data_IF_140586426527
#
_entry.id   IF_140586426527
#
_cell.length_a   1.000
_cell.length_b   1.000
_cell.length_c   1.000
_cell.angle_alpha   90.00
_cell.angle_beta   90.00
_cell.angle_gamma   90.00
#
_symmetry.space_group_name_H-M   'P 1'
#
loop_
_entity.id
_entity.type
_entity.pdbx_description
1 polymer ?
#
# COMPACT_ATOMS: atom_id res chain seq x y z
N UNK A 1 13.68 -3.34 -17.80
CA UNK A 1 13.26 -2.60 -16.26
C UNK A 1 11.94 -2.87 -15.63
N UNK A 2 12.35 -3.79 -15.00
CA UNK A 2 11.01 -4.51 -13.97
C UNK A 2 10.56 -3.22 -13.32
N UNK A 3 9.77 -2.99 -12.79
CA UNK A 3 9.37 -2.18 -12.07
C UNK A 3 9.24 -2.12 -10.47
N UNK A 4 10.25 -1.08 -9.88
CA UNK A 4 10.13 -1.20 -8.39
C UNK A 4 8.52 -1.23 -7.75
N UNK A 5 7.72 -1.04 -8.51
CA UNK A 5 6.34 -1.12 -7.80
C UNK A 5 5.79 -2.53 -7.51
N UNK A 6 5.71 -3.27 -8.72
CA UNK A 6 5.65 -4.89 -8.66
C UNK A 6 5.52 -5.82 -7.04
N UNK A 7 6.78 -5.08 -6.26
CA UNK A 7 6.98 -5.47 -4.71
C UNK A 7 5.61 -5.37 -4.03
N UNK A 8 5.14 -4.11 -4.23
CA UNK A 8 4.29 -3.58 -3.33
C UNK A 8 3.06 -4.00 -3.38
N UNK A 9 2.45 -4.57 -4.51
CA UNK A 9 0.92 -5.59 -4.60
C UNK A 9 1.25 -6.98 -4.91
N UNK A 10 2.39 -7.52 -3.99
CA UNK A 10 2.51 -8.67 -4.12
C UNK A 10 1.17 -9.68 -3.27
N UNK A 11 0.71 -10.03 -4.08
CA UNK A 11 -0.64 -11.05 -3.92
C UNK A 11 0.31 -12.25 -3.18
N UNK A 12 -0.51 -11.97 -1.48
CA UNK A 12 -0.28 -13.27 -0.76
C UNK A 12 -0.60 -14.69 -1.75
N UNK A 13 0.34 -15.62 -1.14
CA UNK A 13 -0.25 -16.95 -2.45
C UNK A 13 -1.34 -17.15 -2.00
N UNK A 14 -1.92 -17.58 -3.11
CA UNK A 14 -3.52 -18.04 -2.91
C UNK A 14 -3.17 -19.64 -1.99
N UNK A 15 -3.77 -19.68 -0.79
CA UNK A 15 -3.99 -20.80 -0.20
C UNK A 15 -4.72 -21.61 -0.91
N UNK A 16 -4.19 -22.96 -1.00
CA UNK A 16 -4.66 -23.90 -2.48
C UNK A 16 -5.50 -24.65 -2.28
N UNK A 17 -6.39 -24.01 -3.36
CA UNK A 17 -7.67 -24.56 -3.28
C UNK A 17 -8.39 -26.02 -3.36
N UNK A 18 -7.10 -27.18 -2.71
CA UNK A 18 -7.29 -28.48 -2.82
C UNK A 18 -7.94 -27.98 -1.34
N UNK A 19 -9.07 -28.40 -0.91
CA UNK A 19 -9.80 -28.44 0.20
C UNK A 19 -8.96 -29.40 1.17
N UNK A 20 -8.28 -28.87 2.21
CA UNK A 20 -7.74 -30.22 2.93
C UNK A 20 -8.47 -31.34 3.48
N UNK A 21 -8.22 -32.61 2.54
CA UNK A 21 -8.92 -33.47 3.33
C UNK A 21 -7.83 -34.06 4.35
N UNK A 22 -8.59 -33.96 5.28
CA UNK A 22 -8.53 -34.42 6.42
C UNK A 22 -8.19 -36.47 6.39
N UNK A 23 -7.21 -37.08 5.99
CA UNK A 23 -7.00 -38.52 5.72
C UNK A 23 -8.20 -39.31 7.01
N UNK A 24 -8.09 -38.04 7.70
CA UNK A 24 -8.95 -39.06 9.58
C UNK A 24 -9.90 -37.77 9.94
N UNK A 25 -11.25 -39.08 10.14
CA UNK A 25 -12.31 -38.40 11.04
C UNK A 25 -12.22 -38.30 12.69
N UNK A 26 -12.95 -37.63 13.02
CA UNK A 26 -13.05 -37.44 14.70
C UNK A 26 -12.89 -38.74 15.47
N UNK A 27 -13.24 -39.63 14.80
CA UNK A 27 -13.74 -41.15 15.30
C UNK A 27 -12.47 -42.09 15.13
N UNK A 28 -11.82 -41.78 13.70
CA UNK A 28 -10.62 -42.83 13.15
C UNK A 28 -9.38 -42.36 13.55
N UNK A 29 -9.02 -41.50 14.16
CA UNK A 29 -8.15 -40.46 14.03
C UNK A 29 -6.90 -41.24 15.09
N UNK A 30 -5.44 -42.30 14.84
CA UNK A 30 -5.06 -42.96 15.95
C UNK A 30 -4.27 -41.79 16.82
N UNK A 31 -3.96 -40.57 16.58
CA UNK A 31 -3.68 -39.82 17.44
C UNK A 31 -4.96 -38.46 18.55
N UNK A 32 -5.67 -39.07 19.87
CA UNK A 32 -6.78 -38.79 20.32
C UNK A 32 -5.98 -37.24 21.02
N UNK A 33 -6.71 -36.42 20.70
CA UNK A 33 -6.38 -35.58 22.07
C UNK A 33 -5.68 -36.08 23.32
N UNK A 34 -5.09 -35.96 23.95
CA UNK A 34 -4.75 -35.95 25.63
C UNK A 34 -5.60 -35.11 25.81
N UNK A 35 -6.04 -33.91 25.79
CA UNK A 35 -6.49 -33.10 26.60
C UNK A 35 -7.86 -32.11 25.73
N UNK A 36 -9.25 -32.78 26.57
CA UNK A 36 -10.37 -32.05 25.61
C UNK A 36 -10.50 -30.64 25.92
N UNK A 37 -10.41 -30.26 24.55
CA UNK A 37 -10.99 -28.39 24.69
C UNK A 37 -12.30 -28.28 24.65
N UNK A 38 -13.23 -27.62 25.30
CA UNK A 38 -12.65 -26.43 26.01
C UNK A 38 -12.32 -26.98 27.39
N UNK A 39 -11.44 -25.87 28.11
CA UNK A 39 -10.70 -26.99 29.60
C UNK A 39 -12.10 -26.18 30.49
N UNK A 40 -12.00 -27.47 31.30
CA UNK A 40 -12.94 -26.85 32.28
C UNK A 40 -13.16 -25.32 32.95
N UNK A 41 -13.55 -24.01 32.84
CA UNK A 41 -13.09 -23.25 33.55
C UNK A 41 -13.33 -22.77 35.00
N UNK A 42 -14.29 -23.01 35.50
CA UNK A 42 -14.78 -23.49 36.52
C UNK A 42 -13.54 -23.81 37.73
N UNK A 43 -13.13 -25.30 37.36
CA UNK A 43 -11.98 -26.34 38.08
C UNK A 43 -10.46 -25.25 37.94
N UNK A 44 -9.84 -24.56 37.28
CA UNK A 44 -8.83 -23.32 36.94
C UNK A 44 -8.52 -22.96 37.61
N UNK A 45 -6.92 -22.96 38.21
CA UNK A 45 -6.54 -21.97 38.79
C UNK A 45 -6.83 -20.44 38.82
N UNK A 46 -6.93 -19.34 39.17
CA UNK A 46 -7.36 -18.03 38.39
C UNK A 46 -5.74 -17.42 38.02
N UNK A 47 -4.39 -17.66 38.08
CA UNK A 47 -3.49 -18.16 37.19
C UNK A 47 -3.12 -18.53 35.70
N UNK A 48 -3.95 -19.52 36.16
CA UNK A 48 -3.81 -19.87 34.95
C UNK A 48 -4.95 -19.57 34.00
N UNK A 49 -6.34 -19.34 34.32
CA UNK A 49 -7.37 -18.56 33.97
C UNK A 49 -6.99 -17.28 33.42
N UNK A 50 -6.09 -16.55 33.91
CA UNK A 50 -5.48 -15.32 33.81
C UNK A 50 -4.19 -14.89 32.44
N UNK A 51 -3.71 -16.36 32.66
CA UNK A 51 -2.98 -16.87 31.44
C UNK A 51 -3.67 -16.93 29.90
N UNK A 52 -4.37 -17.73 30.05
CA UNK A 52 -5.66 -18.07 28.99
C UNK A 52 -6.21 -17.05 28.43
N UNK A 53 -6.69 -16.12 29.24
CA UNK A 53 -6.92 -14.99 28.74
C UNK A 53 -6.16 -14.06 28.25
N UNK A 54 -4.88 -13.66 28.69
CA UNK A 54 -3.95 -13.08 28.02
C UNK A 54 -3.56 -13.49 26.85
N UNK A 55 -4.08 -14.77 26.23
CA UNK A 55 -3.30 -15.65 25.10
C UNK A 55 -4.73 -15.46 24.06
N UNK A 56 -5.89 -15.57 24.83
CA UNK A 56 -7.45 -15.08 23.84
C UNK A 56 -6.91 -13.59 23.47
N UNK A 57 -7.12 -12.69 24.39
CA UNK A 57 -6.88 -11.28 23.88
C UNK A 57 -5.88 -11.00 23.25
N UNK A 58 -4.74 -11.89 23.04
CA UNK A 58 -3.55 -11.58 21.85
C UNK A 58 -3.82 -12.21 20.43
N UNK A 59 -4.56 -13.51 20.73
CA UNK A 59 -5.11 -13.91 19.80
C UNK A 59 -6.11 -13.32 18.63
N UNK A 60 -6.81 -13.02 19.84
CA UNK A 60 -8.19 -11.92 18.91
C UNK A 60 -7.43 -10.87 18.57
N UNK A 61 -6.70 -10.56 18.81
CA UNK A 61 -6.23 -8.59 18.44
C UNK A 61 -5.43 -9.37 16.70
N UNK A 62 -4.82 -10.43 16.88
CA UNK A 62 -4.28 -11.07 15.81
C UNK A 62 -5.64 -10.98 14.62
N UNK A 63 -6.29 -11.66 14.87
CA UNK A 63 -7.37 -12.34 14.30
C UNK A 63 -7.94 -11.34 13.58
N UNK A 64 -8.18 -10.24 14.20
CA UNK A 64 -9.30 -9.07 13.94
C UNK A 64 -8.29 -8.09 13.35
N UNK A 65 -6.80 -8.43 12.84
CA UNK A 65 -5.97 -7.19 12.65
C UNK A 65 -6.43 -7.66 11.02
N UNK A 66 -6.84 -6.46 10.34
CA UNK A 66 -6.88 -6.40 9.15
C UNK A 66 -5.88 -4.88 8.67
N UNK A 67 -4.87 -5.67 8.26
CA UNK A 67 -3.86 -4.47 7.98
C UNK A 67 -3.58 -3.96 6.12
N UNK A 68 -4.14 -4.79 5.49
CA UNK A 68 -4.26 -4.79 3.77
C UNK A 68 -5.32 -3.50 4.01
N UNK A 69 -6.29 -3.62 4.74
CA UNK A 69 -7.67 -2.41 4.67
C UNK A 69 -7.33 -1.43 5.16
N UNK A 70 -6.55 -1.05 6.25
CA UNK A 70 -5.82 -0.17 6.80
C UNK A 70 -5.12 0.31 5.91
N UNK A 71 -4.04 0.10 5.74
CA UNK A 71 -3.35 0.59 3.99
C UNK A 71 -4.14 0.90 3.36
N UNK A 72 -5.32 0.54 2.62
CA UNK A 72 -6.08 0.90 1.97
C UNK A 72 -6.64 2.60 2.23
N UNK A 73 -7.41 2.48 3.68
CA UNK A 73 -7.75 3.36 3.93
C UNK A 73 -7.08 4.85 4.23
N UNK A 74 -6.15 3.88 4.75
CA UNK A 74 -5.18 5.30 5.22
C UNK A 74 -4.26 6.22 3.34
N UNK A 75 -4.24 5.15 2.62
CA UNK A 75 -3.92 5.51 0.83
C UNK A 75 -5.20 6.53 0.32
N UNK A 76 -6.02 5.88 0.51
CA UNK A 76 -7.75 6.94 0.40
C UNK A 76 -7.68 8.20 1.20
N UNK A 77 -7.38 8.30 2.32
CA UNK A 77 -7.15 9.75 3.03
C UNK A 77 -5.81 10.20 2.78
N UNK A 78 -5.14 9.97 2.29
CA UNK A 78 -3.97 10.67 2.03
C UNK A 78 -4.05 11.17 0.09
N UNK A 79 -4.69 10.63 -0.30
CA UNK A 79 -5.33 10.77 -1.75
C UNK A 79 -5.99 11.96 -1.76
N UNK A 80 -7.54 11.85 -1.01
CA UNK A 80 -8.57 12.78 -1.02
C UNK A 80 -7.54 13.65 -0.26
N UNK A 81 -6.93 14.25 0.39
CA UNK A 81 -6.09 14.94 1.13
C UNK A 81 -5.28 15.94 -0.22
N UNK A 82 -4.59 15.43 -0.90
CA UNK A 82 -3.66 15.58 -1.91
C UNK A 82 -4.76 16.21 -3.11
N UNK A 83 -6.09 15.49 -3.17
CA UNK A 83 -7.30 15.97 -3.89
C UNK A 83 -7.40 17.04 -4.33
N UNK A 84 -8.07 17.31 -2.34
CA UNK A 84 -8.49 18.60 -2.28
C UNK A 84 -7.52 19.99 -2.45
N UNK A 85 -6.10 19.71 -1.88
CA UNK A 85 -5.09 20.42 -2.23
C UNK A 85 -4.69 20.84 -3.84
N UNK A 86 -5.10 19.81 -4.65
CA UNK A 86 -4.51 19.80 -6.20
C UNK A 86 -6.15 20.93 -6.56
N UNK A 87 -6.97 20.45 -6.12
CA UNK A 87 -8.20 21.29 -6.80
C UNK A 87 -8.38 22.90 -6.13
N UNK A 88 -8.09 22.87 -4.99
CA UNK A 88 -8.03 24.47 -4.21
C UNK A 88 -6.78 25.16 -4.88
N UNK A 89 -5.48 24.33 -5.25
CA UNK A 89 -4.53 25.12 -5.84
C UNK A 89 -5.04 25.65 -7.76
N UNK A 90 -5.55 24.47 -7.71
CA UNK A 90 -5.69 24.42 -9.17
C UNK A 90 -7.09 25.22 -10.09
N UNK A 91 -8.26 25.24 -9.28
CA UNK A 91 -9.66 25.05 -9.69
C UNK A 91 -10.44 26.09 -9.05
N UNK A 92 -9.89 26.06 -7.83
CA UNK A 92 -10.85 27.26 -6.79
C UNK A 92 -10.34 28.28 -7.35
N UNK A 93 -11.62 29.15 -7.56
CA UNK A 93 -11.60 30.65 -7.88
C UNK A 93 -12.07 31.40 -7.17
N UNK A 94 -11.68 31.80 -6.47
CA UNK A 94 -12.05 33.14 -4.76
C UNK A 94 -12.28 34.73 -5.60
N UNK A 95 -13.27 35.24 -5.04
CA UNK A 95 -13.64 36.57 -5.42
C UNK A 95 -12.32 37.32 -5.82
N UNK A 96 -11.22 37.29 -5.42
CA UNK A 96 -10.05 38.13 -5.68
C UNK A 96 -9.46 37.70 -7.00
N UNK A 97 -9.49 36.60 -7.70
CA UNK A 97 -8.84 35.68 -8.76
C UNK A 97 -8.25 34.54 -8.16
N UNK A 98 -7.42 33.90 -9.02
CA UNK A 98 -7.19 32.80 -8.59
C UNK A 98 -5.92 32.42 -7.27
N UNK A 99 -6.35 31.97 -6.45
CA UNK A 99 -4.86 32.41 -5.09
C UNK A 99 -3.50 31.99 -5.36
N UNK A 100 -3.38 31.53 -6.76
CA UNK A 100 -2.26 30.26 -7.38
C UNK A 100 -1.40 30.76 -8.89
N UNK A 101 -2.36 31.71 -9.02
CA UNK A 101 -2.28 32.53 -10.57
C UNK A 101 -0.14 33.05 -10.35
N UNK A 102 0.22 33.05 -9.31
CA UNK A 102 2.02 33.30 -9.37
C UNK A 102 2.52 32.13 -9.58
N UNK A 103 1.76 31.13 -9.13
CA UNK A 103 2.64 29.86 -9.13
C UNK A 103 2.30 29.20 -10.20
N UNK A 104 1.23 29.38 -10.90
CA UNK A 104 1.23 28.98 -12.37
C UNK A 104 1.88 29.77 -13.16
N UNK A 105 1.72 30.66 -13.33
CA UNK A 105 3.04 31.54 -14.34
C UNK A 105 4.16 31.43 -14.15
N UNK A 106 4.89 31.24 -12.51
CA UNK A 106 6.13 30.57 -12.53
C UNK A 106 6.47 29.10 -13.22
N UNK A 107 5.78 28.46 -12.94
CA UNK A 107 5.57 26.65 -13.16
C UNK A 107 5.70 27.15 -15.17
N UNK A 108 4.76 27.84 -15.82
CA UNK A 108 4.63 28.20 -16.98
C UNK A 108 6.34 28.72 -17.53
N UNK A 109 6.63 29.68 -17.03
CA UNK A 109 7.87 29.84 -17.65
C UNK A 109 8.76 28.99 -16.97
N UNK A 110 9.13 28.00 -15.94
CA UNK A 110 9.89 27.13 -16.05
C UNK A 110 9.70 25.97 -17.05
N UNK A 111 8.41 26.09 -17.19
CA UNK A 111 8.42 24.78 -18.42
C UNK A 111 8.84 24.82 -19.40
N UNK A 112 8.40 26.52 -20.35
CA UNK A 112 8.74 27.23 -21.33
C UNK A 112 10.46 26.84 -21.68
N UNK A 113 11.27 27.70 -20.56
CA UNK A 113 12.54 27.40 -20.54
C UNK A 113 13.08 26.14 -20.48
N UNK A 114 12.65 24.89 -20.22
CA UNK A 114 13.13 23.67 -20.35
C UNK A 114 12.77 23.04 -21.37
N UNK A 115 11.78 23.54 -21.99
CA UNK A 115 11.24 23.06 -23.85
C UNK A 115 12.18 24.02 -24.77
N UNK A 116 12.51 24.88 -24.32
CA UNK A 116 13.23 26.07 -25.68
C UNK A 116 14.97 25.27 -24.96
N UNK A 117 15.15 25.07 -23.95
CA UNK A 117 16.41 24.55 -23.82
C UNK A 117 16.50 23.25 -24.42
N UNK A 118 15.62 21.93 -24.54
CA UNK A 118 15.85 20.95 -25.52
C UNK A 118 15.05 20.91 -27.27
N UNK A 119 14.73 22.01 -27.07
CA UNK A 119 14.67 22.54 -28.74
C UNK A 119 16.35 22.63 -29.10
N UNK A 120 16.67 23.84 -28.37
CA UNK A 120 18.23 24.09 -28.45
C UNK A 120 19.17 22.79 -28.88
N UNK A 121 18.84 22.08 -27.83
CA UNK A 121 19.91 21.19 -27.98
C UNK A 121 19.55 19.73 -29.05
N UNK A 122 17.90 20.09 -29.57
CA UNK A 122 17.67 19.33 -30.79
C UNK A 122 18.25 19.72 -31.89
N UNK A 123 17.96 21.29 -32.17
CA UNK A 123 18.13 22.06 -33.54
C UNK A 123 20.04 21.88 -33.75
N UNK A 124 20.98 21.80 -32.49
CA UNK A 124 22.81 21.69 -32.30
C UNK A 124 23.17 19.68 -32.67
N UNK A 125 21.94 19.38 -32.81
CA UNK A 125 22.63 17.89 -32.90
C UNK A 125 22.22 17.46 -34.37
N UNK A 126 20.75 18.31 -34.72
CA UNK A 126 20.51 17.95 -35.86
C UNK A 126 21.31 19.03 -37.41
N UNK A 127 22.55 20.27 -36.76
CA UNK A 127 23.19 20.34 -37.28
C UNK A 127 24.11 19.43 -37.84
N UNK A 128 24.23 20.03 -39.40
CA UNK A 128 25.41 18.68 -40.30
C UNK A 128 26.77 18.97 -39.63
N UNK A 129 27.13 19.73 -38.86
CA UNK A 129 28.50 19.68 -38.39
C UNK A 129 28.85 18.64 -36.90
N UNK A 130 27.50 18.24 -36.38
CA UNK A 130 27.82 17.15 -35.37
C UNK A 130 27.94 15.73 -35.60
N UNK A 131 27.66 15.45 -36.89
CA UNK A 131 27.83 14.12 -37.87
C UNK A 131 29.38 13.28 -37.67
N UNK A 132 30.34 14.00 -37.09
CA UNK A 132 31.82 13.48 -37.09
C UNK A 132 32.44 13.81 -36.07
N UNK A 133 32.45 12.84 -34.93
CA UNK A 133 34.06 12.15 -34.73
C UNK A 133 33.82 10.79 -33.93
N UNK A 134 34.27 9.75 -34.82
CA UNK A 134 34.69 8.48 -34.11
C UNK A 134 35.60 8.51 -32.97
N UNK A 135 35.76 8.01 -32.24
CA UNK A 135 37.07 7.23 -31.78
C UNK A 135 36.69 6.39 -30.41
#
# INVERSE_FOLDING_TARGET
MASIFSSLFRRAPQAPANAIVFPFTIEANPYRCKRIWPPEFENLSEKHKFRLERRYRRRAKLKWARPNWTKGVKLATWASITFVIVYGVLFMETDEGTPFDGIRRAYAEQVSAMNESREDTKADNSSPVALKQPS
#
